data_IF_528509829923
#
_entry.id   IF_528509829923
#
_cell.length_a   1.000
_cell.length_b   1.000
_cell.length_c   1.000
_cell.angle_alpha   90.00
_cell.angle_beta   90.00
_cell.angle_gamma   90.00
#
_symmetry.space_group_name_H-M   'P 1'
#
loop_
_entity.id
_entity.type
_entity.pdbx_description
1 polymer ?
#
# COMPACT_ATOMS: atom_id res chain seq x y z
N UNK A 1 -19.64 -20.71 -19.42
CA UNK A 1 -18.56 -19.95 -19.10
C UNK A 1 -18.83 -18.88 -18.14
N UNK A 2 -19.20 -18.62 -16.76
CA UNK A 2 -19.33 -17.18 -16.50
C UNK A 2 -17.86 -16.79 -15.74
N UNK A 3 -17.65 -15.61 -16.55
CA UNK A 3 -16.82 -14.80 -16.74
C UNK A 3 -16.59 -14.23 -15.08
N UNK A 4 -16.13 -14.40 -14.42
CA UNK A 4 -16.06 -13.82 -12.96
C UNK A 4 -15.74 -12.31 -13.20
N UNK A 5 -16.77 -11.78 -13.17
CA UNK A 5 -16.32 -10.32 -13.33
C UNK A 5 -15.73 -9.40 -12.53
N UNK A 6 -15.18 -10.03 -11.74
CA UNK A 6 -14.01 -9.44 -10.27
C UNK A 6 -13.25 -10.32 -9.91
N UNK A 7 -11.61 -10.39 -9.82
CA UNK A 7 -10.89 -11.08 -8.85
C UNK A 7 -10.62 -10.06 -7.93
N UNK A 8 -11.34 -8.90 -7.30
CA UNK A 8 -11.14 -8.29 -6.79
C UNK A 8 -12.48 -7.96 -6.03
N UNK A 9 -12.46 -8.57 -3.89
CA UNK A 9 -13.35 -9.14 -3.33
C UNK A 9 -12.68 -8.17 -1.50
N UNK A 10 -14.02 -7.84 -0.90
CA UNK A 10 -13.27 -7.45 0.26
C UNK A 10 -13.33 -8.88 0.77
N UNK A 11 -13.63 -9.92 0.76
CA UNK A 11 -12.71 -11.36 0.99
C UNK A 11 -11.45 -11.72 1.32
N UNK A 12 -10.75 -11.08 0.56
CA UNK A 12 -9.48 -11.04 0.28
C UNK A 12 -8.72 -10.11 1.76
N UNK A 13 -9.75 -9.36 2.38
CA UNK A 13 -8.92 -8.72 3.26
C UNK A 13 -9.57 -9.62 4.54
N UNK A 14 -9.40 -9.64 5.94
CA UNK A 14 -9.59 -9.39 7.42
C UNK A 14 -10.46 -9.00 7.77
N UNK A 15 -11.84 -9.49 8.18
CA UNK A 15 -12.84 -8.24 8.81
C UNK A 15 -12.42 -6.94 9.57
N UNK A 16 -11.46 -7.22 10.17
CA UNK A 16 -10.91 -6.19 10.78
C UNK A 16 -10.26 -5.14 10.30
N UNK A 17 -9.88 -5.53 9.15
CA UNK A 17 -8.83 -4.09 8.19
C UNK A 17 -9.71 -3.73 7.23
N UNK A 18 -11.35 -3.89 7.37
CA UNK A 18 -12.26 -3.41 6.18
C UNK A 18 -12.74 -1.68 7.22
N UNK A 19 -12.58 -0.97 5.91
CA UNK A 19 -13.08 0.15 6.18
C UNK A 19 -14.76 0.74 6.24
N UNK A 20 -15.61 -0.63 5.87
CA UNK A 20 -17.07 -0.63 5.54
C UNK A 20 -17.46 0.79 4.64
N UNK A 21 -16.92 0.70 3.90
CA UNK A 21 -16.83 1.69 2.68
C UNK A 21 -18.18 1.14 1.76
N UNK A 22 -19.12 2.44 1.56
CA UNK A 22 -20.56 2.08 1.06
C UNK A 22 -20.10 1.08 -0.34
N UNK A 23 -21.22 0.12 -0.57
CA UNK A 23 -21.62 -0.64 -2.04
C UNK A 23 -20.94 -0.22 -2.80
N UNK A 24 -21.30 0.97 -3.36
CA UNK A 24 -21.22 2.15 -4.80
C UNK A 24 -19.58 2.04 -4.67
N UNK A 25 -18.83 2.85 -3.31
CA UNK A 25 -17.87 3.07 -3.73
C UNK A 25 -16.74 1.60 -3.92
N UNK A 26 -17.13 0.67 -3.85
CA UNK A 26 -16.65 -0.77 -3.65
C UNK A 26 -16.66 -1.19 -4.83
N UNK A 27 -17.77 -1.26 -5.25
CA UNK A 27 -17.94 -1.31 -6.63
C UNK A 27 -17.29 -0.48 -7.71
N UNK A 28 -17.41 0.21 -7.51
CA UNK A 28 -16.48 1.56 -8.48
C UNK A 28 -14.90 1.15 -8.56
N UNK A 29 -14.34 0.90 -7.60
CA UNK A 29 -12.97 -0.28 -7.37
C UNK A 29 -12.70 -0.87 -7.94
N UNK A 30 -13.32 -1.48 -8.00
CA UNK A 30 -13.64 -3.41 -8.77
C UNK A 30 -14.07 -3.24 -10.74
N UNK A 31 -14.75 -1.98 -10.63
CA UNK A 31 -15.48 -1.46 -11.89
C UNK A 31 -13.85 -0.99 -12.49
N UNK A 32 -13.40 -0.16 -11.99
CA UNK A 32 -12.25 0.24 -12.35
C UNK A 32 -10.88 -0.51 -13.25
N UNK A 33 -10.58 -1.10 -11.82
CA UNK A 33 -9.59 -2.46 -12.41
C UNK A 33 -10.44 -3.38 -12.91
N UNK A 34 -11.08 -3.79 -13.15
CA UNK A 34 -11.73 -4.54 -14.41
C UNK A 34 -12.16 -4.18 -15.62
N UNK A 35 -12.21 -2.87 -15.62
CA UNK A 35 -12.11 -2.21 -17.04
C UNK A 35 -10.73 -2.07 -18.02
N UNK A 36 -10.10 -1.95 -16.74
CA UNK A 36 -8.75 -1.81 -17.15
C UNK A 36 -7.80 -2.97 -17.51
N UNK A 37 -8.72 -4.25 -16.82
CA UNK A 37 -8.36 -5.77 -16.65
C UNK A 37 -6.83 -6.26 -16.37
N UNK A 38 -7.02 -5.18 -15.07
CA UNK A 38 -6.36 -5.56 -14.07
C UNK A 38 -6.86 -6.78 -12.56
N UNK A 39 -6.10 -7.45 -12.00
CA UNK A 39 -6.40 -8.20 -11.04
C UNK A 39 -5.94 -7.90 -10.08
N UNK A 40 -6.46 -8.03 -8.25
CA UNK A 40 -5.97 -8.44 -7.18
C UNK A 40 -5.68 -9.95 -6.84
N UNK A 41 -4.81 -10.34 -6.30
CA UNK A 41 -4.46 -11.70 -5.95
C UNK A 41 -3.98 -11.83 -4.72
N UNK A 42 -3.47 -13.17 -3.97
CA UNK A 42 -3.28 -12.95 -2.87
C UNK A 42 -4.63 -12.87 -1.74
N UNK A 43 -3.86 -12.30 -0.67
CA UNK A 43 -5.01 -12.16 0.91
C UNK A 43 -4.30 -11.83 2.06
N UNK A 44 -4.96 -10.68 2.87
CA UNK A 44 -4.32 -10.67 4.10
C UNK A 44 -5.90 -11.10 4.75
N UNK A 45 -4.86 -12.52 5.47
CA UNK A 45 -5.73 -13.57 6.18
C UNK A 45 -6.52 -12.91 7.64
N UNK A 46 -7.11 -13.68 8.32
CA UNK A 46 -8.10 -13.49 9.30
C UNK A 46 -6.84 -13.70 10.24
N UNK A 47 -6.04 -14.83 10.81
CA UNK A 47 -4.98 -14.91 11.37
C UNK A 47 -3.78 -13.54 11.84
N UNK A 48 -4.59 -12.42 11.28
CA UNK A 48 -3.37 -11.34 11.19
C UNK A 48 -4.42 -10.36 11.18
N UNK A 49 -5.34 -10.56 11.83
CA UNK A 49 -6.89 -9.64 12.47
C UNK A 49 -6.26 -8.40 13.63
N UNK A 50 -5.57 -9.08 14.55
CA UNK A 50 -4.81 -8.32 15.58
C UNK A 50 -3.84 -8.28 15.46
N UNK A 51 -3.38 -7.20 13.99
CA UNK A 51 -1.31 -7.19 14.38
C UNK A 51 -1.88 -5.52 13.81
N UNK A 52 -0.42 -4.99 14.03
CA UNK A 52 -0.56 -3.36 12.93
C UNK A 52 0.45 -4.38 11.91
N UNK A 53 0.27 -3.75 10.21
CA UNK A 53 0.88 -4.17 9.25
C UNK A 53 1.16 -2.96 8.67
N UNK A 54 2.79 -2.60 8.61
CA UNK A 54 3.12 -1.98 7.06
C UNK A 54 3.02 -2.90 6.21
N UNK A 55 2.04 -1.98 5.06
CA UNK A 55 2.15 -2.60 3.56
C UNK A 55 3.14 -2.12 2.89
N UNK A 56 4.28 -3.01 2.64
CA UNK A 56 5.49 -1.74 1.46
C UNK A 56 4.90 -2.09 0.03
N UNK A 57 4.52 -1.04 -0.22
CA UNK A 57 3.65 -1.17 -1.80
C UNK A 57 5.35 -0.77 -2.58
N UNK A 58 5.54 -1.83 -3.87
CA UNK A 58 7.17 -1.77 -4.26
C UNK A 58 6.04 -2.55 -6.17
N UNK A 59 6.95 -2.27 -7.36
CA UNK A 59 7.78 -0.80 -7.63
C UNK A 59 6.62 -0.04 -7.61
N UNK A 60 7.57 1.25 -7.50
CA UNK A 60 6.31 2.85 -7.19
C UNK A 60 6.73 3.52 -8.57
N UNK A 61 6.54 3.54 -10.01
CA UNK A 61 7.36 4.27 -10.75
C UNK A 61 6.70 5.08 -11.65
N UNK A 62 4.95 4.97 -11.19
CA UNK A 62 3.99 5.86 -12.01
C UNK A 62 2.81 6.67 -11.12
N UNK A 63 2.03 7.87 -12.12
CA UNK A 63 0.99 7.89 -11.72
C UNK A 63 0.07 7.03 -11.39
N UNK A 64 0.35 6.01 -11.82
CA UNK A 64 -0.87 4.72 -12.25
C UNK A 64 -0.91 3.90 -11.33
N UNK A 65 0.46 3.54 -10.59
CA UNK A 65 0.31 2.56 -9.35
C UNK A 65 -0.59 3.41 -8.40
N UNK A 66 -0.59 5.03 -8.33
CA UNK A 66 -1.77 5.58 -7.42
C UNK A 66 -3.33 5.27 -8.02
N UNK A 67 -3.63 5.35 -8.48
CA UNK A 67 -4.90 5.18 -9.40
C UNK A 67 -5.52 3.85 -9.17
N UNK A 68 -4.52 2.79 -9.30
CA UNK A 68 -4.31 1.65 -9.29
C UNK A 68 -4.69 1.16 -8.20
N UNK A 69 -3.31 1.45 -6.78
CA UNK A 69 -3.62 1.36 -5.66
C UNK A 69 -5.11 2.12 -5.39
N UNK A 70 -5.48 2.90 -5.58
CA UNK A 70 -6.75 3.87 -4.93
C UNK A 70 -8.03 2.91 -5.04
N UNK A 71 -8.07 1.91 -6.55
CA UNK A 71 -9.07 1.11 -7.15
C UNK A 71 -8.99 0.28 -6.68
N UNK A 72 -7.75 -0.43 -6.29
CA UNK A 72 -7.20 -1.39 -5.20
C UNK A 72 -8.00 -1.61 -3.37
N UNK A 73 -7.96 -0.52 -3.18
CA UNK A 73 -7.77 -0.19 -1.69
C UNK A 73 -10.08 0.16 -1.49
N UNK A 74 -10.51 0.85 -2.56
CA UNK A 74 -12.02 0.56 -2.80
C UNK A 74 -12.69 -0.88 -3.05
N UNK A 75 -12.33 -1.40 -3.64
CA UNK A 75 -12.34 -2.90 -4.52
C UNK A 75 -12.59 -3.39 -3.18
N UNK A 76 -11.41 -3.63 -2.84
CA UNK A 76 -11.25 -4.67 -0.97
C UNK A 76 -11.58 -4.13 -0.34
N UNK A 77 -12.15 -2.96 0.03
CA UNK A 77 -12.81 -2.17 1.11
C UNK A 77 -11.73 -2.10 2.20
N UNK A 78 -10.50 -2.01 1.52
CA UNK A 78 -9.48 -1.77 2.60
C UNK A 78 -9.23 -0.46 3.58
N UNK A 79 -9.14 -0.46 4.83
CA UNK A 79 -9.12 0.51 5.88
C UNK A 79 -7.34 0.44 6.00
N UNK A 80 -7.02 1.23 5.41
CA UNK A 80 -5.40 1.68 5.36
C UNK A 80 -5.02 2.95 5.20
N UNK A 81 -3.98 3.36 6.65
CA UNK A 81 -3.23 4.71 6.70
C UNK A 81 -2.08 4.54 5.66
N UNK A 82 -2.03 5.95 5.02
CA UNK A 82 -1.03 6.11 3.66
C UNK A 82 -0.48 7.24 3.57
N UNK A 83 0.61 7.57 3.48
CA UNK A 83 1.37 8.47 3.63
C UNK A 83 1.76 9.76 2.01
N UNK A 84 0.94 10.41 2.16
CA UNK A 84 1.08 11.63 0.62
C UNK A 84 1.55 13.07 0.83
N UNK A 85 2.43 13.32 -0.04
CA UNK A 85 2.96 15.02 -0.01
C UNK A 85 1.93 15.90 0.32
N UNK A 86 1.94 16.35 1.55
CA UNK A 86 1.17 17.59 1.94
C UNK A 86 0.84 18.62 0.94
N UNK A 87 1.53 18.65 -0.48
CA UNK A 87 1.01 19.62 -1.16
C UNK A 87 -0.17 18.87 -2.21
N UNK A 88 -0.30 17.99 -2.27
CA UNK A 88 -1.21 16.93 -2.88
C UNK A 88 -2.68 17.06 -2.27
N UNK A 89 -2.76 17.49 -0.74
CA UNK A 89 -4.34 17.16 -0.17
C UNK A 89 -4.57 18.58 -0.22
N UNK A 90 -4.08 19.67 -0.60
CA UNK A 90 -4.41 21.23 -1.01
C UNK A 90 -5.27 21.38 -2.39
N UNK A 91 -5.28 20.20 -3.31
CA UNK A 91 -5.87 20.01 -4.55
C UNK A 91 -7.75 20.31 -3.90
N UNK A 92 -8.60 21.26 -4.25
CA UNK A 92 -9.67 20.90 -4.32
C UNK A 92 -10.49 19.20 -4.70
N UNK A 93 -10.95 18.81 -3.90
CA UNK A 93 -11.68 17.41 -4.24
C UNK A 93 -11.13 16.38 -4.18
N UNK A 94 -9.40 16.45 -4.60
CA UNK A 94 -8.80 15.78 -4.28
C UNK A 94 -8.04 15.12 -3.04
N UNK A 95 -7.83 16.29 -2.35
CA UNK A 95 -7.17 16.13 -1.05
C UNK A 95 -8.20 15.41 0.15
N UNK A 96 -9.92 16.03 -0.22
CA UNK A 96 -10.73 15.47 0.65
C UNK A 96 -10.93 13.76 0.47
N UNK A 97 -10.56 13.43 -1.05
CA UNK A 97 -10.88 12.01 -1.56
C UNK A 97 -10.10 10.98 -1.29
N UNK A 98 -8.50 11.49 -0.84
CA UNK A 98 -7.37 11.24 -0.33
C UNK A 98 -7.47 10.51 1.00
N UNK A 99 -8.07 11.81 1.94
CA UNK A 99 -8.12 11.85 3.38
C UNK A 99 -9.27 10.86 3.49
N UNK A 100 -10.34 10.89 2.91
CA UNK A 100 -11.46 9.80 2.90
C UNK A 100 -10.88 8.16 2.71
N UNK A 101 -10.17 8.20 2.14
CA UNK A 101 -9.01 6.48 1.42
C UNK A 101 -8.36 6.14 2.44
N UNK A 102 -7.80 7.63 3.47
CA UNK A 102 -7.10 6.81 4.59
C UNK A 102 -5.14 7.60 4.62
N UNK A 103 -5.35 8.72 3.57
CA UNK A 103 -4.37 9.63 3.37
C UNK A 103 -4.15 10.21 4.32
N UNK A 104 -2.62 10.85 4.97
CA UNK A 104 -2.08 11.45 5.54
C UNK A 104 -0.90 12.50 5.28
N UNK A 105 -1.64 13.40 5.06
CA UNK A 105 -0.28 14.57 4.68
C UNK A 105 1.07 14.85 5.76
N UNK A 106 1.54 14.61 4.99
CA UNK A 106 3.11 15.06 5.63
C UNK A 106 4.04 15.84 4.83
N UNK A 107 4.58 16.61 5.60
CA UNK A 107 6.01 17.37 5.22
C UNK A 107 7.24 16.76 4.50
N UNK A 108 6.95 16.42 3.68
CA UNK A 108 8.58 15.85 3.06
C UNK A 108 10.02 16.54 3.46
N UNK A 109 9.87 17.66 3.69
CA UNK A 109 11.43 18.40 3.93
C UNK A 109 11.65 18.30 5.43
N UNK A 110 11.05 17.69 5.86
CA UNK A 110 11.30 16.77 7.54
C UNK A 110 11.08 15.78 7.39
N UNK A 111 12.02 14.40 7.17
CA UNK A 111 11.85 13.40 6.72
C UNK A 111 11.60 13.22 8.05
N UNK A 112 12.40 13.09 9.12
CA UNK A 112 12.32 12.50 10.31
C UNK A 112 10.90 12.75 11.38
N UNK A 113 10.74 14.39 11.13
CA UNK A 113 9.55 14.63 11.79
C UNK A 113 8.63 13.77 11.14
N UNK A 114 8.33 13.58 9.75
CA UNK A 114 6.92 13.20 9.30
C UNK A 114 6.85 11.70 9.90
N UNK A 115 7.99 10.91 10.14
CA UNK A 115 8.17 9.64 10.87
C UNK A 115 7.61 9.49 11.91
N UNK A 116 8.05 10.22 12.85
CA UNK A 116 7.99 11.03 14.05
C UNK A 116 6.28 10.67 14.29
N UNK A 117 5.59 12.19 13.78
CA UNK A 117 4.40 12.10 13.56
C UNK A 117 3.66 10.69 12.94
N UNK A 118 3.90 10.09 12.01
CA UNK A 118 3.12 9.14 11.84
C UNK A 118 3.23 7.92 12.77
N UNK A 119 4.51 7.44 13.36
CA UNK A 119 4.36 6.83 14.30
C UNK A 119 3.70 7.27 15.83
N UNK A 120 3.71 8.92 16.29
CA UNK A 120 2.39 9.01 17.11
C UNK A 120 0.77 8.62 16.66
N UNK A 121 0.83 9.09 15.43
CA UNK A 121 -0.20 9.31 14.91
C UNK A 121 -0.95 7.55 15.07
N UNK A 122 -0.72 6.54 15.03
CA UNK A 122 -0.51 4.93 14.29
C UNK A 122 -0.56 4.56 15.87
N UNK A 123 0.25 4.53 16.60
CA UNK A 123 0.39 3.78 18.37
C UNK A 123 -0.28 3.78 19.10
N UNK A 124 -1.75 4.48 18.80
CA UNK A 124 -2.35 4.59 19.73
C UNK A 124 -3.75 3.58 18.51
N UNK A 125 -2.90 3.23 17.59
CA UNK A 125 -4.56 2.43 16.41
C UNK A 125 -3.72 1.18 17.21
N UNK A 126 -5.09 0.08 17.85
CA UNK A 126 -4.45 -1.40 18.06
C UNK A 126 -4.58 -2.26 16.64
N UNK A 127 -5.33 -1.84 15.73
CA UNK A 127 -5.09 -2.76 14.28
C UNK A 127 -5.31 -1.61 13.33
N UNK A 128 -3.86 -1.66 12.58
CA UNK A 128 -3.77 -1.45 10.98
C UNK A 128 -3.11 -1.69 9.85
N UNK A 129 -3.80 -1.48 8.89
CA UNK A 129 -2.58 -1.47 7.99
C UNK A 129 -2.13 -0.01 7.42
N UNK A 130 -0.79 -0.12 7.33
CA UNK A 130 -0.06 1.45 6.99
C UNK A 130 0.67 1.22 5.88
N UNK A 131 0.63 1.71 4.81
CA UNK A 131 0.75 1.86 3.59
C UNK A 131 2.04 2.70 3.03
N UNK A 132 3.13 2.19 2.60
CA UNK A 132 4.53 2.89 2.18
C UNK A 132 5.01 2.50 0.90
N UNK A 133 5.58 3.28 0.12
CA UNK A 133 6.13 2.82 -1.19
C UNK A 133 7.92 3.67 -0.24
N UNK A 134 8.37 2.02 -0.69
CA UNK A 134 10.12 2.64 -0.01
C UNK A 134 10.86 3.19 -0.99
N UNK A 135 10.43 3.44 -2.09
CA UNK A 135 11.09 4.64 -2.95
C UNK A 135 11.15 6.07 -2.57
N UNK A 136 9.99 6.44 -2.06
CA UNK A 136 9.57 7.52 -1.72
C UNK A 136 9.27 8.60 -2.51
N UNK A 137 9.64 8.09 -4.20
CA UNK A 137 9.68 8.81 -5.15
C UNK A 137 9.18 8.15 -6.22
N UNK A 138 8.56 8.06 -7.64
CA UNK A 138 8.72 8.25 -9.32
C UNK A 138 9.50 7.79 -9.56
N UNK A 139 10.48 8.54 -9.57
CA UNK A 139 11.94 8.52 -9.91
C UNK A 139 13.10 7.67 -9.62
N UNK A 140 13.87 6.92 -10.49
CA UNK A 140 14.85 6.24 -10.36
C UNK A 140 15.48 7.08 -8.63
N UNK A 141 15.40 5.55 -7.30
CA UNK A 141 16.37 6.44 -6.52
C UNK A 141 17.62 5.10 -6.30
N UNK A 142 18.74 6.08 -6.07
CA UNK A 142 20.11 4.91 -5.50
C UNK A 142 19.89 3.85 -4.53
N UNK A 143 18.91 4.59 -3.44
CA UNK A 143 18.72 3.81 -2.16
C UNK A 143 17.24 4.08 -1.92
N UNK A 144 16.63 3.15 -1.36
CA UNK A 144 15.21 2.96 -0.42
C UNK A 144 15.57 3.90 0.76
N UNK A 145 14.09 4.60 0.83
CA UNK A 145 14.14 4.70 2.17
C UNK A 145 13.70 3.88 3.44
N UNK A 146 14.72 3.69 4.48
CA UNK A 146 14.24 2.69 5.88
C UNK A 146 12.99 3.14 6.47
N UNK A 147 12.62 4.26 6.50
CA UNK A 147 11.39 4.44 7.20
C UNK A 147 9.95 3.31 7.80
N UNK A 148 10.23 2.98 6.48
CA UNK A 148 8.95 1.52 6.93
C UNK A 148 9.56 0.78 7.86
N UNK A 149 10.83 0.07 8.18
CA UNK A 149 11.88 -0.06 8.87
C UNK A 149 11.31 0.23 10.13
N UNK A 150 11.95 1.42 10.30
CA UNK A 150 11.42 1.95 11.52
C UNK A 150 10.34 2.11 11.94
N UNK A 151 9.04 2.43 11.35
CA UNK A 151 7.86 2.39 12.00
C UNK A 151 7.93 0.71 12.36
N UNK A 152 7.59 -0.09 11.33
CA UNK A 152 7.40 -1.44 11.72
C UNK A 152 7.93 -2.01 13.16
N UNK A 153 9.09 -1.66 13.56
CA UNK A 153 9.81 -1.69 14.38
C UNK A 153 9.30 -0.81 15.60
N UNK A 154 9.01 0.12 15.93
CA UNK A 154 8.43 1.13 16.61
C UNK A 154 6.93 0.78 17.17
N UNK A 155 6.33 0.25 16.21
CA UNK A 155 5.03 -0.11 16.60
C UNK A 155 5.12 -1.54 17.18
N UNK A 156 6.04 -2.17 16.76
CA UNK A 156 5.84 -3.84 16.60
C UNK A 156 4.92 -4.43 15.54
N UNK A 157 5.13 -4.08 14.50
CA UNK A 157 4.28 -4.14 13.11
C UNK A 157 4.54 -5.24 11.85
N UNK A 158 4.06 -6.33 11.39
CA UNK A 158 4.54 -6.77 10.74
C UNK A 158 4.62 -6.22 9.23
N UNK A 159 5.50 -7.09 8.16
CA UNK A 159 5.31 -6.30 6.72
C UNK A 159 4.65 -7.24 5.86
N UNK A 160 4.00 -6.90 5.46
CA UNK A 160 3.27 -7.27 3.78
C UNK A 160 4.38 -6.68 2.66
N UNK A 161 4.25 -7.15 1.89
CA UNK A 161 4.69 -6.43 0.45
C UNK A 161 3.82 -6.88 -0.16
N UNK A 162 3.14 -5.80 -1.16
CA UNK A 162 2.33 -5.78 -2.53
C UNK A 162 2.95 -5.12 -3.47
N UNK A 163 2.74 -5.89 -4.73
CA UNK A 163 3.49 -5.97 -5.54
C UNK A 163 2.34 -5.09 -6.69
N UNK A 164 3.08 -4.35 -7.77
CA UNK A 164 2.08 -3.57 -8.74
C UNK A 164 2.88 -4.17 -9.86
N UNK A 165 2.50 -5.52 -10.78
CA UNK A 165 2.93 -5.88 -11.74
C UNK A 165 2.06 -5.76 -13.28
N UNK A 166 3.06 -4.20 -14.09
CA UNK A 166 2.43 -4.28 -14.94
C UNK A 166 2.44 -5.24 -16.60
N UNK A 167 3.36 -5.74 -16.34
CA UNK A 167 2.81 -6.99 -17.49
C UNK A 167 1.69 -8.20 -17.52
N UNK A 168 1.81 -8.75 -15.82
CA UNK A 168 0.53 -9.53 -15.55
C UNK A 168 -0.42 -8.71 -15.44
N UNK A 169 -1.08 -7.25 -15.27
CA UNK A 169 -2.18 -6.17 -14.92
C UNK A 169 -2.26 -6.99 -13.25
N UNK A 170 -1.69 -7.17 -12.28
CA UNK A 170 -1.81 -7.85 -11.09
C UNK A 170 -1.22 -6.88 -10.12
N UNK A 171 -2.23 -6.56 -9.09
CA UNK A 171 -1.51 -6.38 -7.45
C UNK A 171 -1.79 -7.41 -7.04
N UNK A 172 -0.22 -7.89 -5.93
CA UNK A 172 -0.53 -9.11 -5.82
C UNK A 172 -0.43 -8.94 -3.74
N UNK A 173 -1.23 -9.30 -3.25
CA UNK A 173 -1.09 -9.36 -1.61
C UNK A 173 -0.22 -10.31 -1.52
N UNK A 174 1.20 -10.15 -0.86
CA UNK A 174 1.82 -11.11 -0.13
C UNK A 174 1.66 -11.61 0.70
N UNK A 175 2.90 -12.61 1.00
CA UNK A 175 2.56 -13.05 2.91
C UNK A 175 3.43 -12.02 3.44
N UNK A 176 3.40 -12.47 4.87
CA UNK A 176 4.19 -11.92 5.96
C UNK A 176 6.03 -12.00 5.42
N UNK A 177 6.12 -10.47 5.24
CA UNK A 177 7.97 -11.06 5.49
C UNK A 177 8.19 -11.26 6.68
N UNK A 178 9.74 -12.34 6.65
CA UNK A 178 10.05 -12.60 8.06
C UNK A 178 11.11 -11.44 8.29
N UNK A 179 10.91 -10.52 8.70
CA UNK A 179 12.44 -9.85 9.03
C UNK A 179 13.45 -10.41 10.23
N UNK A 180 15.05 -10.22 9.26
CA UNK A 180 16.18 -10.91 10.52
C UNK A 180 16.42 -10.14 11.45
N UNK A 181 16.01 -9.04 11.38
CA UNK A 181 16.50 -7.85 12.75
C UNK A 181 17.72 -7.22 11.92
N UNK A 182 18.39 -7.46 11.22
CA UNK A 182 19.03 -6.63 10.26
C UNK A 182 19.05 -6.05 9.11
N UNK A 183 18.68 -4.62 9.41
CA UNK A 183 18.02 -3.55 8.27
C UNK A 183 18.40 -3.95 6.73
N UNK A 184 19.55 -3.82 6.73
CA UNK A 184 20.78 -3.92 5.07
C UNK A 184 20.09 -4.95 4.41
N UNK A 185 19.99 -6.52 5.18
CA UNK A 185 19.55 -7.63 4.95
C UNK A 185 18.67 -7.27 4.21
N UNK A 186 17.42 -6.67 5.63
CA UNK A 186 16.03 -7.09 5.20
C UNK A 186 15.30 -6.12 4.12
N UNK A 187 16.41 -4.75 4.00
CA UNK A 187 16.31 -4.07 2.56
C UNK A 187 16.50 -4.43 1.31
N UNK A 188 17.67 -5.44 1.27
CA UNK A 188 18.05 -6.10 0.46
C UNK A 188 17.40 -7.18 -0.23
N UNK A 189 16.54 -8.11 0.93
CA UNK A 189 15.63 -9.52 0.55
C UNK A 189 14.83 -8.82 0.18
N UNK A 190 14.16 -7.86 0.59
CA UNK A 190 12.76 -7.11 -0.07
C UNK A 190 13.00 -6.66 -1.05
N UNK A 191 14.21 -5.80 -1.64
CA UNK A 191 14.45 -5.79 -2.99
C UNK A 191 14.79 -6.50 -4.30
N UNK A 192 15.46 -7.32 -3.18
CA UNK A 192 15.45 -8.78 -4.56
C UNK A 192 13.61 -9.51 -4.75
N UNK A 193 12.90 -9.55 -3.77
CA UNK A 193 11.56 -9.97 -3.84
C UNK A 193 10.83 -9.04 -4.89
N UNK A 194 11.06 -8.00 -5.01
CA UNK A 194 10.03 -6.36 -5.80
C UNK A 194 10.70 -6.50 -6.83
N UNK A 195 11.61 -7.13 -7.61
CA UNK A 195 12.59 -7.20 -8.92
C UNK A 195 11.88 -8.48 -9.37
N UNK A 196 11.09 -9.39 -8.99
CA UNK A 196 10.14 -10.46 -9.71
C UNK A 196 9.36 -9.62 -10.44
N UNK A 197 9.11 -8.58 -10.26
CA UNK A 197 7.53 -7.66 -10.71
C UNK A 197 8.29 -6.54 -11.99
N UNK A 198 7.35 -6.80 -12.55
CA UNK A 198 7.32 -5.49 -14.07
C UNK A 198 6.85 -4.36 -13.23
N UNK A 199 7.43 -3.42 -12.72
CA UNK A 199 6.94 -1.28 -13.22
C UNK A 199 6.39 -1.52 -14.57
N UNK A 200 5.57 -0.52 -14.33
CA UNK A 200 5.65 0.44 -15.49
C UNK A 200 6.27 1.00 -16.30
N UNK A 201 7.50 1.83 -15.56
CA UNK A 201 8.89 2.24 -16.03
C UNK A 201 9.97 1.53 -15.53
N UNK A 202 10.46 0.33 -16.31
CA UNK A 202 11.45 -0.29 -15.90
C UNK A 202 12.69 0.85 -15.43
N UNK A 203 13.11 1.72 -15.83
CA UNK A 203 14.04 2.80 -16.24
C UNK A 203 13.74 3.49 -14.48
N UNK A 204 13.18 4.04 -14.48
CA UNK A 204 12.94 4.32 -12.82
C UNK A 204 12.75 3.30 -11.53
N UNK A 205 12.94 1.81 -11.68
CA UNK A 205 13.04 1.25 -10.16
C UNK A 205 14.64 0.31 -10.63
#
# INVERSE_FOLDING_TARGET
>A
DKISMTSVSNSQISKSFRANRPKSVQWLGRFVLSSLGWKVTGKIKEEHKNQKIVVVVAPHTSNWDGILGMAALAGLDARISFFGKHTIFRYFGLGAFLKYMGGIPVNRANPGGAIADAIKKIKNIEISLIGMAPEGTRSKVAEWKTGFLRIAEEINAKIIPVSIDFAKKEIFLGEFFKLSGKREKDLKDLKDYFRSFTPRHPENF
#
